data_IF_487567789471
#
_entry.id   IF_487567789471
#
_cell.length_a   1.000
_cell.length_b   1.000
_cell.length_c   1.000
_cell.angle_alpha   90.00
_cell.angle_beta   90.00
_cell.angle_gamma   90.00
#
_symmetry.space_group_name_H-M   'P 1'
#
loop_
_entity.id
_entity.type
_entity.pdbx_description
1 polymer ?
#
# COMPACT_ATOMS: atom_id res chain seq x y z
N UNK A 1 35.82 -3.16 21.36
CA UNK A 1 34.61 -4.23 20.45
C UNK A 1 34.56 -3.57 19.65
N UNK A 2 34.80 -4.57 18.32
CA UNK A 2 34.45 -3.94 17.20
C UNK A 2 32.99 -4.07 16.96
N UNK A 3 32.78 -2.75 15.72
CA UNK A 3 31.49 -3.02 15.38
C UNK A 3 31.47 -3.28 14.13
N UNK A 4 30.27 -4.33 14.52
CA UNK A 4 30.28 -5.06 12.86
C UNK A 4 29.97 -4.58 12.16
N UNK A 5 30.24 -4.03 10.80
CA UNK A 5 30.03 -2.82 9.74
C UNK A 5 29.13 -4.07 9.36
N UNK A 6 27.54 -3.98 8.75
CA UNK A 6 26.71 -4.61 8.00
C UNK A 6 27.48 -4.53 6.42
N UNK A 7 27.54 -6.17 6.58
CA UNK A 7 28.04 -6.46 5.06
C UNK A 7 26.68 -5.64 4.06
N UNK A 8 27.59 -4.83 3.35
CA UNK A 8 26.40 -3.84 2.36
C UNK A 8 26.22 -5.16 1.44
N UNK A 9 25.03 -5.95 0.98
CA UNK A 9 24.75 -7.06 0.52
C UNK A 9 24.67 -6.90 -1.08
N UNK A 10 24.81 -5.69 -1.67
CA UNK A 10 24.68 -4.92 -2.94
C UNK A 10 23.54 -5.10 -3.51
N UNK A 11 22.21 -5.44 -2.67
CA UNK A 11 20.71 -5.53 -3.46
C UNK A 11 20.76 -3.75 -3.08
N UNK A 12 20.11 -3.23 -4.08
CA UNK A 12 19.38 -1.93 -4.16
C UNK A 12 18.09 -1.89 -3.61
N UNK A 13 17.71 -1.01 -2.85
CA UNK A 13 16.56 -0.79 -2.19
C UNK A 13 15.69 0.22 -2.96
N UNK A 14 14.64 0.15 -3.22
CA UNK A 14 13.69 0.61 -3.49
C UNK A 14 12.59 1.25 -1.68
N UNK A 15 12.16 2.47 -1.68
CA UNK A 15 11.70 3.50 -1.09
C UNK A 15 10.54 3.80 -1.53
N UNK A 16 9.38 3.13 -0.95
CA UNK A 16 8.22 3.31 -1.11
C UNK A 16 7.53 4.85 -0.60
N UNK A 17 6.41 5.34 -0.64
CA UNK A 17 5.69 6.31 0.02
C UNK A 17 5.05 5.60 1.46
N UNK A 18 4.72 6.76 2.03
CA UNK A 18 4.12 6.48 3.41
C UNK A 18 2.36 6.73 2.93
N UNK A 19 2.00 6.79 4.16
CA UNK A 19 0.36 7.17 4.65
C UNK A 19 -0.18 7.75 3.68
N UNK A 20 -0.35 8.18 2.68
CA UNK A 20 -0.91 9.36 2.04
C UNK A 20 -2.52 9.61 2.67
N UNK A 21 -3.54 8.71 3.17
CA UNK A 21 -4.72 9.01 3.87
C UNK A 21 -4.36 10.22 5.18
N UNK A 22 -3.79 9.68 5.90
CA UNK A 22 -3.32 10.31 7.09
C UNK A 22 -2.68 11.38 7.34
N UNK A 23 -1.77 11.85 6.09
CA UNK A 23 -1.22 12.90 5.78
C UNK A 23 -2.30 14.19 5.14
N UNK A 24 -3.02 13.68 4.57
CA UNK A 24 -4.03 14.33 4.24
C UNK A 24 -4.98 14.79 5.01
N UNK A 25 -5.28 13.88 6.33
CA UNK A 25 -6.52 13.86 7.07
C UNK A 25 -5.51 15.19 8.20
N UNK A 26 -4.17 15.08 9.07
CA UNK A 26 -3.31 15.78 9.69
C UNK A 26 -3.16 17.32 8.96
N UNK A 27 -3.13 17.34 7.53
CA UNK A 27 -3.34 18.92 6.97
C UNK A 27 -4.15 19.38 7.02
N UNK A 28 -5.94 18.84 7.18
CA UNK A 28 -6.97 18.98 6.79
C UNK A 28 -7.59 19.35 8.31
N UNK A 29 -6.97 18.87 8.86
CA UNK A 29 -7.73 19.14 10.57
C UNK A 29 -8.54 17.85 10.86
N UNK A 30 -9.21 17.40 9.83
CA UNK A 30 -10.20 16.22 9.97
C UNK A 30 -10.70 15.18 9.47
N UNK A 31 -11.01 14.18 9.70
CA UNK A 31 -11.20 13.36 9.09
C UNK A 31 -12.76 13.42 8.21
N UNK A 32 -13.11 12.32 7.28
CA UNK A 32 -14.43 11.98 6.39
C UNK A 32 -14.83 11.26 6.17
N UNK A 33 -15.64 10.36 5.56
CA UNK A 33 -15.76 9.13 5.42
C UNK A 33 -15.57 8.49 4.25
N UNK A 34 -15.16 9.70 3.13
CA UNK A 34 -14.54 9.94 1.88
C UNK A 34 -12.55 9.65 1.78
N UNK A 35 -12.08 9.81 3.22
CA UNK A 35 -11.24 9.21 3.19
C UNK A 35 -10.35 10.38 2.63
N UNK A 36 -9.16 9.79 1.94
CA UNK A 36 -8.55 10.60 0.97
C UNK A 36 -8.63 11.19 -0.61
N UNK A 37 -10.61 10.60 -0.84
CA UNK A 37 -10.78 11.13 -1.96
C UNK A 37 -11.49 12.50 -1.69
N UNK A 38 -11.94 13.09 -0.35
CA UNK A 38 -12.13 14.30 -0.08
C UNK A 38 -11.47 15.41 -0.44
N UNK A 39 -10.22 14.98 -0.18
CA UNK A 39 -8.67 15.93 -0.73
C UNK A 39 -9.01 16.15 -1.74
N UNK A 40 -9.19 14.96 -3.16
CA UNK A 40 -9.24 15.00 -4.60
C UNK A 40 -10.35 16.01 -4.69
N UNK A 41 -11.14 16.30 -4.24
CA UNK A 41 -12.61 16.87 -4.54
C UNK A 41 -12.31 18.40 -3.69
N UNK A 42 -11.75 18.53 -2.72
CA UNK A 42 -11.81 19.96 -2.08
C UNK A 42 -10.16 20.68 -2.33
N UNK A 43 -9.14 20.22 -2.22
CA UNK A 43 -7.76 20.72 -2.64
C UNK A 43 -7.01 19.19 -3.14
N UNK A 44 -6.96 19.31 -4.14
CA UNK A 44 -6.21 18.17 -5.41
C UNK A 44 -4.66 18.96 -5.15
N UNK A 45 -4.23 20.01 -5.18
CA UNK A 45 -3.09 20.70 -4.42
C UNK A 45 -2.17 20.35 -3.37
N UNK A 46 -3.24 19.90 -2.28
CA UNK A 46 -2.95 19.18 -0.94
C UNK A 46 -2.32 17.64 -1.43
N UNK A 47 -3.15 17.41 -2.04
CA UNK A 47 -2.67 15.61 -2.80
C UNK A 47 -1.24 15.71 -3.54
N UNK A 48 -1.18 16.26 -4.41
CA UNK A 48 0.09 17.12 -5.00
C UNK A 48 1.18 17.13 -3.94
N UNK A 49 1.05 18.05 -3.07
CA UNK A 49 2.05 18.48 -2.12
C UNK A 49 2.77 17.03 -1.14
N UNK A 50 1.50 16.17 -0.90
CA UNK A 50 1.89 14.99 -0.13
C UNK A 50 2.86 14.33 -0.96
N UNK A 51 2.92 13.98 -1.93
CA UNK A 51 3.46 13.05 -2.96
C UNK A 51 4.40 13.62 -3.24
N UNK A 52 4.86 15.38 -3.14
CA UNK A 52 6.17 16.03 -3.42
C UNK A 52 7.06 15.84 -2.52
N UNK A 53 6.71 15.82 -1.15
CA UNK A 53 7.09 15.86 0.47
C UNK A 53 7.84 14.08 0.74
N UNK A 54 6.95 13.07 -0.14
CA UNK A 54 7.64 11.54 0.24
C UNK A 54 8.72 11.74 -1.06
N UNK A 55 8.64 12.31 -1.89
CA UNK A 55 10.10 12.50 -2.90
C UNK A 55 10.82 13.00 -2.14
N UNK A 56 10.89 14.21 -1.46
CA UNK A 56 11.79 14.93 -0.60
C UNK A 56 12.21 14.70 0.59
N UNK A 57 11.54 13.15 0.95
CA UNK A 57 12.27 12.43 1.91
C UNK A 57 12.63 11.59 1.55
N UNK A 58 12.70 11.22 0.44
CA UNK A 58 13.95 10.16 -0.43
C UNK A 58 12.96 9.03 -0.72
N UNK A 59 11.66 9.15 -1.09
CA UNK A 59 10.94 8.09 -1.51
C UNK A 59 11.19 7.70 -3.00
N UNK A 60 10.93 6.74 -3.51
CA UNK A 60 11.54 6.23 -5.11
C UNK A 60 10.09 6.01 -5.97
N UNK A 61 8.87 6.21 -4.92
CA UNK A 61 7.43 5.73 -5.44
C UNK A 61 6.46 6.63 -5.07
N UNK A 62 6.18 6.90 -6.08
CA UNK A 62 4.74 7.70 -5.59
C UNK A 62 3.63 6.79 -6.41
N UNK A 63 2.79 6.32 -4.61
CA UNK A 63 1.32 5.41 -4.86
C UNK A 63 0.55 6.60 -5.22
N UNK A 64 -0.49 6.07 -6.16
CA UNK A 64 -1.55 6.91 -6.25
C UNK A 64 -2.30 7.06 -5.29
N UNK A 65 -3.29 7.95 -5.28
CA UNK A 65 -4.40 8.53 -4.19
C UNK A 65 -5.52 7.41 -5.02
N UNK A 66 -5.30 6.50 -5.26
CA UNK A 66 -6.51 5.45 -6.67
C UNK A 66 -7.55 4.89 -5.12
N UNK A 67 -6.51 4.19 -4.39
CA UNK A 67 -6.97 3.06 -3.05
C UNK A 67 -8.66 3.33 -2.89
N UNK A 68 -8.78 4.42 -2.55
CA UNK A 68 -10.51 4.48 -2.22
C UNK A 68 -11.33 5.12 -3.13
N UNK A 69 -10.92 5.31 -4.37
CA UNK A 69 -11.92 5.35 -5.59
C UNK A 69 -12.39 4.16 -6.26
N UNK A 70 -13.28 3.78 -5.70
CA UNK A 70 -13.88 1.88 -6.38
C UNK A 70 -15.05 2.50 -6.20
N UNK A 71 -15.69 1.45 -7.18
CA UNK A 71 -17.26 2.00 -7.28
C UNK A 71 -17.95 1.38 -6.46
N UNK A 72 -18.11 0.46 -5.84
CA UNK A 72 -19.11 0.33 -4.14
C UNK A 72 -18.65 1.37 -3.01
N UNK A 73 -17.21 2.28 -2.92
CA UNK A 73 -17.07 3.23 -2.34
C UNK A 73 -17.48 4.78 -2.58
N UNK A 74 -17.47 4.95 -3.89
CA UNK A 74 -18.03 5.90 -4.39
C UNK A 74 -19.83 5.69 -4.54
N UNK A 75 -20.28 5.02 -4.86
CA UNK A 75 -21.86 4.58 -4.68
C UNK A 75 -22.34 4.89 -3.62
N UNK A 76 -21.54 4.82 -2.65
CA UNK A 76 -22.55 5.30 -1.12
C UNK A 76 -22.66 6.87 -0.79
N UNK A 77 -21.70 8.05 -1.82
CA UNK A 77 -21.64 9.04 -1.32
C UNK A 77 -22.29 9.77 -2.77
N UNK A 78 -22.99 8.99 -3.72
CA UNK A 78 -23.44 9.53 -4.90
C UNK A 78 -22.21 9.65 -6.10
N UNK A 79 -21.31 9.49 -5.78
CA UNK A 79 -20.55 9.80 -6.70
C UNK A 79 -19.85 8.92 -8.15
N UNK A 80 -20.87 7.84 -8.26
CA UNK A 80 -20.16 6.90 -9.23
C UNK A 80 -19.81 7.18 -10.55
N UNK A 81 -20.39 8.46 -11.34
CA UNK A 81 -20.07 8.58 -12.37
C UNK A 81 -18.68 9.73 -12.24
N UNK A 82 -17.78 9.73 -11.09
CA UNK A 82 -17.10 10.87 -10.94
C UNK A 82 -15.96 9.75 -10.96
N UNK A 83 -16.10 8.23 -10.87
CA UNK A 83 -14.89 7.47 -11.20
C UNK A 83 -13.69 7.45 -11.90
N UNK A 84 -14.02 8.04 -13.36
CA UNK A 84 -12.79 7.86 -13.92
C UNK A 84 -12.19 9.20 -13.78
N UNK A 85 -12.60 10.59 -13.69
CA UNK A 85 -12.62 12.36 -13.56
C UNK A 85 -11.82 11.72 -12.06
N UNK A 86 -12.00 11.01 -10.86
CA UNK A 86 -10.73 11.43 -9.64
C UNK A 86 -9.89 10.10 -9.68
N UNK A 87 -10.01 9.27 -10.84
CA UNK A 87 -8.82 8.22 -10.89
C UNK A 87 -7.83 8.88 -11.53
N UNK A 88 -8.19 9.57 -13.21
CA UNK A 88 -8.01 10.36 -14.05
C UNK A 88 -6.34 11.45 -13.12
N UNK A 89 -7.28 11.94 -12.02
CA UNK A 89 -6.86 13.51 -11.45
C UNK A 89 -6.07 12.56 -10.46
N UNK A 90 -6.08 12.02 -9.71
CA UNK A 90 -5.37 11.07 -8.27
C UNK A 90 -3.85 10.85 -9.17
N UNK A 91 -4.21 9.81 -10.55
CA UNK A 91 -3.13 9.35 -11.09
C UNK A 91 -1.77 11.10 -11.81
N UNK A 92 -2.79 11.71 -12.34
CA UNK A 92 -2.00 12.78 -12.89
C UNK A 92 -1.57 13.27 -11.59
N UNK A 93 -1.89 14.11 -10.58
CA UNK A 93 -0.95 14.55 -9.46
C UNK A 93 0.53 13.77 -8.90
N UNK A 94 -0.17 12.62 -9.46
CA UNK A 94 1.52 11.44 -8.79
C UNK A 94 2.43 11.58 -9.87
N UNK A 95 1.81 11.42 -11.24
CA UNK A 95 3.05 12.14 -12.00
C UNK A 95 3.86 13.06 -12.28
N UNK A 96 3.19 14.40 -11.85
CA UNK A 96 3.12 15.44 -11.51
C UNK A 96 4.15 15.72 -10.56
N UNK A 97 4.32 14.91 -9.53
CA UNK A 97 5.26 14.90 -8.72
C UNK A 97 6.66 14.76 -8.79
N UNK A 98 6.13 13.45 -9.79
CA UNK A 98 7.38 12.45 -10.13
C UNK A 98 8.00 13.48 -11.08
N UNK A 99 7.53 14.01 -11.82
CA UNK A 99 8.00 14.59 -12.83
C UNK A 99 8.73 16.12 -12.46
N UNK A 100 8.25 16.46 -11.27
CA UNK A 100 8.82 17.59 -10.68
C UNK A 100 10.11 17.23 -9.86
N UNK A 101 10.01 16.40 -9.02
CA UNK A 101 11.20 15.02 -8.47
C UNK A 101 12.08 15.52 -9.81
N UNK A 102 12.08 14.91 -10.64
CA UNK A 102 13.03 14.66 -11.85
C UNK A 102 13.52 13.02 -11.63
N UNK A 103 13.09 12.39 -11.11
CA UNK A 103 13.39 10.63 -11.08
C UNK A 103 11.91 9.75 -10.15
N UNK A 104 12.32 8.85 -10.19
CA UNK A 104 11.19 8.42 -9.26
C UNK A 104 9.91 6.98 -10.43
N UNK A 105 9.60 6.47 -9.67
CA UNK A 105 8.07 5.83 -10.23
C UNK A 105 6.71 5.99 -10.25
N UNK A 106 5.65 5.78 -10.63
CA UNK A 106 4.06 5.89 -10.60
C UNK A 106 4.20 4.57 -9.97
N UNK A 107 3.31 3.66 -9.04
CA UNK A 107 2.34 2.77 -8.96
C UNK A 107 1.39 3.01 -8.94
N UNK A 108 -0.04 2.67 -9.12
CA UNK A 108 -1.02 2.35 -9.78
C UNK A 108 -2.03 1.47 -8.54
N UNK A 109 -2.40 2.28 -7.43
CA UNK A 109 -3.01 1.81 -6.19
C UNK A 109 -4.20 1.00 -6.47
N UNK A 110 -4.18 -0.04 -6.57
CA UNK A 110 -5.76 -1.09 -6.57
C UNK A 110 -6.18 -1.98 -5.04
N UNK A 111 -6.76 -0.89 -4.22
CA UNK A 111 -7.60 -0.93 -3.12
C UNK A 111 -8.36 -2.52 -2.69
N UNK A 112 -8.70 -2.79 -2.05
CA UNK A 112 -9.45 -4.19 -1.98
C UNK A 112 -11.01 -3.53 -1.96
N UNK A 113 -11.66 -4.13 -2.80
CA UNK A 113 -13.08 -4.32 -2.83
C UNK A 113 -14.15 -4.95 -1.71
N UNK A 114 -14.89 -3.88 -0.97
CA UNK A 114 -15.74 -3.95 -0.43
C UNK A 114 -15.34 -3.35 0.88
N UNK A 115 -14.34 -3.99 1.72
CA UNK A 115 -13.64 -3.20 2.89
C UNK A 115 -12.09 -3.53 2.68
N UNK A 116 -11.64 -2.70 3.63
CA UNK A 116 -10.22 -3.13 3.61
C UNK A 116 -10.10 -4.12 5.29
N UNK A 117 -9.68 -4.95 5.53
CA UNK A 117 -9.42 -6.64 6.14
C UNK A 117 -10.77 -7.20 6.57
N UNK A 118 -11.56 -7.32 5.56
CA UNK A 118 -12.69 -7.90 6.02
C UNK A 118 -13.21 -8.27 3.95
N UNK A 119 -12.26 -9.68 4.04
CA UNK A 119 -12.22 -10.55 2.51
C UNK A 119 -13.80 -11.34 2.14
N UNK A 120 -14.42 -11.39 3.61
CA UNK A 120 -15.68 -11.41 3.87
C UNK A 120 -16.89 -11.22 2.91
N UNK A 121 -16.33 -9.73 2.83
CA UNK A 121 -17.11 -8.52 2.39
C UNK A 121 -16.97 -8.18 0.35
N UNK A 122 -15.81 -8.99 0.22
CA UNK A 122 -14.91 -8.69 -0.84
C UNK A 122 -15.92 -9.84 -2.12
N UNK A 123 -16.68 -9.19 -3.32
CA UNK A 123 -17.01 -9.81 -4.13
C UNK A 123 -16.06 -10.56 -4.67
N UNK A 124 -16.53 -12.23 -5.18
CA UNK A 124 -15.81 -12.91 -5.93
C UNK A 124 -14.85 -13.20 -6.59
N UNK A 125 -13.72 -13.70 -7.01
CA UNK A 125 -12.08 -12.78 -7.89
C UNK A 125 -12.72 -12.55 -9.33
N UNK A 126 -13.29 -13.67 -9.62
CA UNK A 126 -13.82 -13.20 -11.55
C UNK A 126 -14.92 -11.63 -11.42
N UNK A 127 -15.34 -11.41 -10.53
CA UNK A 127 -16.11 -10.23 -10.15
C UNK A 127 -15.25 -9.19 -10.30
N UNK A 128 -14.59 -9.27 -9.05
CA UNK A 128 -13.48 -8.53 -8.29
C UNK A 128 -12.64 -8.16 -9.94
N UNK A 129 -12.45 -8.49 -10.96
CA UNK A 129 -11.26 -9.00 -11.90
C UNK A 129 -11.68 -8.14 -13.32
N UNK A 130 -13.24 -7.92 -13.25
CA UNK A 130 -13.80 -7.13 -14.19
C UNK A 130 -13.40 -5.30 -13.42
N UNK A 131 -13.74 -5.09 -12.52
CA UNK A 131 -14.07 -3.88 -12.08
C UNK A 131 -12.32 -3.74 -11.87
N UNK A 132 -11.42 -4.33 -11.35
CA UNK A 132 -9.55 -4.21 -11.62
C UNK A 132 -9.29 -3.63 -12.95
N UNK A 133 -9.82 -4.65 -14.04
CA UNK A 133 -9.74 -4.34 -15.16
C UNK A 133 -9.84 -2.69 -15.82
N UNK A 134 -11.58 -2.37 -15.17
CA UNK A 134 -11.89 -1.01 -15.35
C UNK A 134 -10.87 -0.20 -14.64
N UNK A 135 -10.41 -0.66 -13.58
CA UNK A 135 -9.60 0.61 -13.31
C UNK A 135 -7.69 0.11 -13.62
N UNK A 136 -7.51 -0.47 -13.99
CA UNK A 136 -6.43 -0.62 -14.66
C UNK A 136 -6.82 0.04 -16.24
N UNK A 137 -6.91 -0.31 -16.99
CA UNK A 137 -7.68 0.44 -18.09
C UNK A 137 -7.38 1.81 -18.37
N UNK A 138 -7.77 2.53 -17.02
CA UNK A 138 -7.85 3.99 -16.84
C UNK A 138 -6.48 4.25 -16.15
N UNK A 139 -5.57 3.48 -14.95
CA UNK A 139 -4.45 3.97 -14.77
C UNK A 139 -3.41 4.04 -15.87
N UNK A 140 -3.58 2.88 -16.79
CA UNK A 140 -2.62 2.33 -17.70
C UNK A 140 -1.89 3.45 -18.10
N UNK A 141 -2.30 4.87 -18.89
CA UNK A 141 -1.43 5.51 -19.26
C UNK A 141 -0.31 6.36 -18.33
N UNK A 142 -0.21 6.16 -16.99
CA UNK A 142 0.26 7.10 -16.33
C UNK A 142 0.94 6.64 -15.14
N UNK A 143 0.60 5.29 -15.16
CA UNK A 143 1.54 4.70 -13.80
C UNK A 143 2.77 3.67 -14.91
N UNK A 144 4.09 3.31 -13.97
CA UNK A 144 5.08 2.20 -14.22
C UNK A 144 4.58 1.02 -13.93
N UNK A 145 4.05 0.84 -13.00
CA UNK A 145 3.53 -0.23 -12.13
C UNK A 145 2.16 -0.12 -11.54
N UNK A 146 1.54 -1.49 -11.58
CA UNK A 146 0.16 -1.58 -10.33
C UNK A 146 0.68 -2.02 -8.99
N UNK A 147 -0.13 -1.71 -8.07
CA UNK A 147 0.26 -1.86 -7.28
C UNK A 147 -1.39 -2.42 -6.34
N UNK A 148 -1.37 -3.85 -6.41
CA UNK A 148 -2.42 -4.95 -5.53
C UNK A 148 -2.18 -5.05 -4.46
N UNK A 149 -3.02 -3.60 -3.46
CA UNK A 149 -2.50 -3.56 -2.29
C UNK A 149 -3.63 -3.95 -1.07
N UNK A 150 -2.85 -4.27 0.06
CA UNK A 150 -3.70 -5.01 1.41
C UNK A 150 -4.70 -5.74 1.06
N UNK A 151 -4.48 -6.78 -0.05
CA UNK A 151 -5.06 -7.99 -0.25
C UNK A 151 -5.14 -8.81 1.20
N UNK A 152 -6.71 -8.69 1.32
CA UNK A 152 -6.74 -9.86 3.04
C UNK A 152 -6.87 -11.41 2.94
N UNK A 153 -7.33 -12.04 1.73
CA UNK A 153 -7.28 -13.44 1.37
C UNK A 153 -6.70 -13.67 0.02
N UNK A 154 -6.59 -14.79 -0.32
CA UNK A 154 -6.32 -15.56 -1.75
C UNK A 154 -7.06 -15.30 -2.70
N UNK A 155 -8.25 -15.08 -2.90
CA UNK A 155 -9.49 -14.60 -3.27
C UNK A 155 -9.26 -13.03 -3.91
N UNK A 156 -9.39 -12.15 -3.03
CA UNK A 156 -9.04 -11.48 -3.13
C UNK A 156 -7.85 -10.81 -4.07
N UNK A 157 -6.44 -11.37 -3.41
CA UNK A 157 -5.47 -11.21 -4.62
C UNK A 157 -5.45 -12.03 -5.89
N UNK A 158 -6.47 -12.91 -6.31
CA UNK A 158 -6.31 -13.45 -7.35
C UNK A 158 -7.95 -12.65 -8.24
N UNK A 159 -8.65 -11.87 -7.54
CA UNK A 159 -9.40 -10.97 -8.44
C UNK A 159 -8.45 -9.76 -8.79
N UNK A 160 -7.49 -9.21 -8.48
CA UNK A 160 -6.84 -8.21 -8.15
C UNK A 160 -6.02 -8.27 -9.65
N UNK A 161 -4.91 -9.43 -9.70
CA UNK A 161 -4.07 -9.90 -10.05
C UNK A 161 -4.51 -10.08 -11.65
N UNK A 162 -5.81 -11.01 -11.81
CA UNK A 162 -6.46 -11.55 -12.44
C UNK A 162 -7.00 -9.84 -13.82
N UNK A 163 -7.43 -9.00 -12.95
CA UNK A 163 -7.92 -7.76 -13.50
C UNK A 163 -6.70 -7.04 -14.24
N UNK A 164 -5.52 -7.00 -13.91
CA UNK A 164 -4.27 -6.05 -13.51
C UNK A 164 -3.37 -7.03 -15.30
N UNK A 165 -3.59 -8.35 -15.40
CA UNK A 165 -2.93 -9.01 -16.07
C UNK A 165 -2.80 -8.52 -17.74
N UNK A 166 -4.08 -8.22 -18.21
CA UNK A 166 -3.48 -7.45 -19.48
C UNK A 166 -3.22 -6.68 -19.74
N UNK A 167 -2.39 -5.95 -19.03
CA UNK A 167 -2.53 -4.21 -19.13
C UNK A 167 -1.09 -4.01 -19.78
N UNK A 168 -0.27 -4.98 -19.89
CA UNK A 168 1.18 -5.41 -20.34
C UNK A 168 2.19 -4.13 -19.02
N UNK A 169 1.99 -3.90 -18.06
CA UNK A 169 2.57 -3.29 -16.90
C UNK A 169 3.13 -4.40 -15.92
N UNK A 170 4.12 -3.91 -15.09
CA UNK A 170 4.46 -4.69 -13.91
C UNK A 170 3.47 -4.82 -13.03
N UNK A 171 3.42 -5.66 -11.79
CA UNK A 171 2.01 -6.04 -10.89
C UNK A 171 3.48 -6.18 -9.78
N UNK A 172 2.94 -5.24 -8.49
CA UNK A 172 3.01 -5.73 -6.99
C UNK A 172 2.37 -6.73 -6.49
N UNK A 173 2.30 -7.00 -6.07
CA UNK A 173 0.93 -7.79 -5.19
C UNK A 173 1.22 -7.88 -3.31
N UNK A 174 0.71 -7.26 -2.92
CA UNK A 174 0.75 -6.55 -1.03
C UNK A 174 -0.39 -6.92 -0.25
N UNK A 175 0.01 -7.92 0.45
CA UNK A 175 -1.22 -8.65 0.94
C UNK A 175 -1.07 -7.93 2.86
N UNK A 176 -2.21 -8.10 2.78
CA UNK A 176 -2.28 -7.53 4.52
C UNK A 176 -2.76 -9.07 5.44
N UNK A 177 -1.69 -9.14 6.36
CA UNK A 177 -1.65 -10.34 7.76
C UNK A 177 -2.39 -10.01 8.77
N UNK A 178 -2.53 -10.71 9.43
CA UNK A 178 -3.47 -10.49 11.12
C UNK A 178 -2.79 -10.73 11.77
N UNK A 179 -2.67 -8.79 12.22
CA UNK A 179 -1.57 -8.18 13.26
C UNK A 179 -1.02 -9.53 14.49
N UNK A 180 -1.96 -10.53 14.93
CA UNK A 180 -1.16 -11.36 15.99
C UNK A 180 -0.47 -12.81 15.78
N UNK A 181 -0.70 -12.95 14.56
CA UNK A 181 -0.06 -13.98 13.51
C UNK A 181 -0.14 -13.79 12.21
N UNK A 182 1.13 -13.44 11.98
CA UNK A 182 1.94 -12.65 10.77
C UNK A 182 2.00 -13.96 10.06
N UNK A 183 1.39 -15.34 10.48
CA UNK A 183 1.83 -16.09 9.69
C UNK A 183 -0.12 -16.33 9.06
N UNK A 184 -0.95 -16.06 8.80
CA UNK A 184 -1.67 -15.45 8.43
C UNK A 184 -2.18 -14.63 7.45
N UNK A 185 -2.84 -14.85 6.53
CA UNK A 185 -4.11 -13.78 5.73
C UNK A 185 -5.06 -13.73 7.22
N UNK A 186 -5.38 -12.34 6.97
CA UNK A 186 -6.71 -11.64 7.70
C UNK A 186 -8.05 -12.60 7.61
N UNK A 187 -7.84 -13.34 6.18
CA UNK A 187 -8.96 -14.05 6.13
C UNK A 187 -8.75 -15.38 6.71
N UNK A 188 -7.33 -15.79 7.67
CA UNK A 188 -6.95 -16.87 8.21
C UNK A 188 -6.45 -18.20 7.17
N UNK A 189 -6.18 -17.99 5.93
CA UNK A 189 -5.07 -18.92 4.87
C UNK A 189 -4.03 -18.87 5.30
N UNK A 190 -3.25 -19.77 5.43
CA UNK A 190 -1.96 -19.66 5.35
C UNK A 190 -1.19 -18.67 4.39
N UNK A 191 -0.52 -17.71 4.53
CA UNK A 191 0.28 -16.94 3.63
C UNK A 191 1.08 -17.80 2.95
N UNK A 192 1.71 -18.70 3.32
CA UNK A 192 2.34 -19.60 2.18
C UNK A 192 1.16 -20.33 0.97
N UNK A 193 -0.11 -20.38 1.51
CA UNK A 193 -1.29 -20.87 -0.07
C UNK A 193 -1.06 -19.82 -1.11
N UNK A 194 -0.43 -18.52 -0.99
CA UNK A 194 -0.44 -17.56 -1.80
C UNK A 194 0.61 -18.40 -2.99
N UNK A 195 2.14 -19.28 -2.88
CA UNK A 195 2.60 -19.64 -3.36
C UNK A 195 2.12 -20.08 -4.92
N UNK A 196 1.12 -20.71 -5.50
CA UNK A 196 0.31 -20.97 -6.77
C UNK A 196 -0.09 -20.22 -6.92
N UNK A 197 -0.70 -18.86 -7.07
CA UNK A 197 -1.07 -17.61 -7.50
C UNK A 197 -0.06 -16.58 -8.04
N UNK A 198 1.30 -16.95 -7.28
CA UNK A 198 2.29 -16.22 -7.57
C UNK A 198 2.73 -16.81 -8.62
N UNK A 199 2.90 -18.03 -8.89
CA UNK A 199 3.32 -18.53 -10.44
C UNK A 199 2.31 -18.87 -11.14
N UNK A 200 0.79 -18.56 -10.84
CA UNK A 200 0.35 -18.37 -11.88
C UNK A 200 0.18 -17.07 -12.79
N UNK A 201 0.08 -16.01 -12.20
CA UNK A 201 0.09 -14.77 -12.64
C UNK A 201 0.96 -13.59 -12.69
N UNK A 202 2.25 -14.10 -12.50
CA UNK A 202 3.65 -14.12 -11.87
C UNK A 202 3.92 -12.44 -11.81
N UNK A 203 3.78 -12.18 -10.62
CA UNK A 203 3.68 -10.45 -10.31
C UNK A 203 5.31 -10.31 -10.07
N UNK A 204 5.55 -9.12 -10.08
CA UNK A 204 7.01 -9.01 -10.35
C UNK A 204 8.13 -8.55 -8.57
N UNK A 205 7.05 -8.30 -7.65
CA UNK A 205 7.18 -8.15 -6.55
C UNK A 205 6.01 -8.67 -5.49
N UNK A 206 6.06 -9.63 -4.04
CA UNK A 206 5.00 -9.85 -3.07
C UNK A 206 5.54 -9.05 -2.13
N UNK A 207 4.45 -7.82 -1.44
CA UNK A 207 4.78 -7.16 0.08
C UNK A 207 3.72 -8.03 1.37
N UNK A 208 4.38 -7.04 2.39
CA UNK A 208 3.26 -7.20 3.09
C UNK A 208 3.15 -5.66 3.48
N UNK A 209 2.03 -5.44 3.63
CA UNK A 209 1.59 -4.27 4.19
C UNK A 209 0.23 -3.87 5.03
N UNK A 210 -0.13 -2.97 5.44
CA UNK A 210 -0.60 -2.72 6.19
C UNK A 210 -1.18 -3.78 7.65
N UNK A 211 -0.02 -4.04 8.13
CA UNK A 211 -0.49 -4.88 8.95
C UNK A 211 0.65 -4.23 10.61
N UNK A 212 0.74 -4.98 11.21
CA UNK A 212 1.22 -4.47 12.80
C UNK A 212 3.07 -4.94 11.85
N UNK A 213 4.09 -4.07 12.43
CA UNK A 213 5.50 -3.95 12.20
C UNK A 213 6.38 -5.41 12.50
N UNK A 214 5.71 -6.17 13.65
CA UNK A 214 5.64 -7.50 14.06
C UNK A 214 4.99 -8.79 12.90
N UNK A 215 3.95 -8.11 12.86
CA UNK A 215 3.23 -9.30 12.40
C UNK A 215 3.82 -9.60 10.36
N UNK A 216 4.57 -8.33 10.09
CA UNK A 216 5.31 -8.05 8.64
C UNK A 216 6.34 -8.85 8.80
N UNK A 217 7.16 -8.54 10.17
CA UNK A 217 8.52 -9.34 10.29
C UNK A 217 8.17 -10.93 10.50
N UNK A 218 7.27 -11.46 10.93
CA UNK A 218 6.99 -12.56 11.00
C UNK A 218 6.71 -12.90 9.43
N UNK A 219 6.22 -12.49 8.52
CA UNK A 219 5.56 -12.99 7.29
C UNK A 219 6.59 -13.00 6.53
N UNK A 220 7.78 -11.93 6.47
CA UNK A 220 8.18 -11.75 5.29
C UNK A 220 9.11 -13.43 5.25
N UNK A 221 9.89 -13.86 5.79
CA UNK A 221 10.54 -15.15 5.76
C UNK A 221 9.84 -16.25 5.02
N UNK A 222 8.52 -15.91 5.24
CA UNK A 222 7.71 -17.12 4.40
C UNK A 222 7.46 -16.85 3.07
N UNK A 223 7.74 -15.72 2.82
CA UNK A 223 7.40 -14.82 0.86
C UNK A 223 8.96 -15.42 0.11
N UNK A 224 9.85 -15.69 0.95
CA UNK A 224 10.99 -16.01 0.66
C UNK A 224 11.42 -17.32 -0.66
N UNK A 225 9.94 -17.89 -0.58
CA UNK A 225 9.67 -19.41 -1.53
C UNK A 225 9.88 -18.47 -2.68
N UNK A 226 8.43 -17.62 -2.99
CA UNK A 226 8.25 -17.29 -4.10
C UNK A 226 9.51 -16.60 -4.92
N UNK A 227 10.90 -16.40 -4.55
CA UNK A 227 12.04 -16.41 -5.47
C UNK A 227 11.77 -15.22 -6.51
N UNK A 228 10.77 -14.18 -5.95
CA UNK A 228 10.94 -13.00 -6.00
C UNK A 228 11.56 -11.71 -5.73
N UNK A 229 11.35 -10.55 -5.75
CA UNK A 229 11.56 -9.52 -4.85
C UNK A 229 10.57 -9.27 -3.63
N UNK A 230 10.81 -9.47 -2.94
CA UNK A 230 10.02 -9.26 -1.44
C UNK A 230 9.93 -7.89 -0.82
N UNK A 231 8.84 -7.27 -0.04
CA UNK A 231 8.83 -6.29 0.65
C UNK A 231 7.90 -6.30 1.80
N UNK A 232 7.96 -4.85 2.26
CA UNK A 232 6.85 -4.68 3.99
C UNK A 232 6.70 -3.07 3.87
N UNK A 233 5.60 -2.45 4.03
CA UNK A 233 5.21 -1.35 4.46
C UNK A 233 4.16 -1.35 5.64
N UNK A 234 4.53 -1.63 6.56
CA UNK A 234 3.58 -1.98 8.01
C UNK A 234 2.77 -0.47 8.16
N UNK A 235 1.79 -0.61 8.89
CA UNK A 235 0.95 0.70 9.60
C UNK A 235 1.41 1.07 11.00
N UNK A 236 0.88 2.13 11.49
CA UNK A 236 1.35 2.76 12.77
C UNK A 236 -0.05 2.71 13.89
N UNK A 237 -0.67 1.65 13.62
CA UNK A 237 -1.67 1.92 14.37
C UNK A 237 -1.41 0.59 15.64
N UNK A 238 -2.05 0.75 16.70
CA UNK A 238 -1.68 -0.41 17.91
C UNK A 238 -2.56 -1.76 17.57
N UNK A 239 -3.83 -0.95 17.09
CA UNK A 239 -4.66 -2.52 16.24
C UNK A 239 -5.93 -2.19 15.38
N UNK A 240 -6.23 -2.81 14.52
CA UNK A 240 -7.29 -2.81 13.55
C UNK A 240 -8.92 -2.48 14.61
N UNK A 241 -9.53 -2.30 15.05
CA UNK A 241 -10.35 -2.32 15.50
C UNK A 241 -11.56 -2.78 14.86
N UNK A 242 -12.53 -3.68 15.61
CA UNK A 242 -13.49 -4.57 14.62
C UNK A 242 -14.32 -3.72 14.24
N UNK A 243 -14.91 -2.34 15.10
CA UNK A 243 -15.84 -1.90 15.05
C UNK A 243 -15.29 -0.54 13.69
N UNK A 244 -14.07 -0.44 13.12
CA UNK A 244 -13.63 0.38 12.07
C UNK A 244 -14.04 -0.37 10.35
N UNK A 245 -14.26 -1.48 10.77
CA UNK A 245 -14.99 -2.39 9.51
C UNK A 245 -16.71 -1.57 9.39
N UNK A 246 -17.11 -0.81 9.91
CA UNK A 246 -18.54 -0.84 9.68
C UNK A 246 -18.55 0.50 9.12
N UNK A 247 -19.78 1.03 8.07
CA UNK A 247 -20.30 2.12 7.02
C UNK A 247 -19.99 2.97 7.97
N UNK A 248 -19.20 3.62 7.11
CA UNK A 248 -19.00 5.18 8.06
C UNK A 248 -17.86 5.18 9.20
N UNK A 249 -17.09 4.51 9.12
CA UNK A 249 -15.77 4.36 9.94
C UNK A 249 -14.85 5.30 9.38
N UNK A 250 -14.09 5.89 10.42
CA UNK A 250 -13.34 6.75 9.75
C UNK A 250 -11.73 6.61 10.96
N UNK A 251 -10.75 7.22 10.16
CA UNK A 251 -9.68 6.62 10.56
C UNK A 251 -9.36 6.94 12.43
N UNK A 252 -10.01 8.11 12.87
CA UNK A 252 -9.93 8.52 14.44
C UNK A 252 -10.28 7.66 14.51
N UNK A 253 -11.09 7.00 14.96
CA UNK A 253 -11.56 5.48 15.35
C UNK A 253 -10.19 4.52 15.47
N UNK A 254 -8.97 4.70 14.80
CA UNK A 254 -7.84 3.51 14.93
C UNK A 254 -7.02 4.33 16.14
N UNK A 255 -6.41 3.99 16.92
CA UNK A 255 -5.01 4.46 18.10
C UNK A 255 -4.08 4.24 17.55
N UNK A 256 -3.08 5.79 16.98
CA UNK A 256 -1.84 5.24 16.76
C UNK A 256 -0.95 4.92 17.70
N UNK A 257 0.36 4.27 17.46
CA UNK A 257 1.21 3.63 18.07
C UNK A 257 2.15 5.06 18.52
N UNK A 258 2.30 5.01 19.83
CA UNK A 258 3.05 5.84 20.18
C UNK A 258 4.26 5.75 20.56
N UNK A 259 5.04 4.57 20.81
CA UNK A 259 6.19 3.70 20.30
C UNK A 259 6.62 3.93 19.14
N UNK A 260 6.31 3.74 18.06
CA UNK A 260 6.69 3.71 16.74
C UNK A 260 6.84 5.04 16.13
N UNK A 261 7.88 5.90 16.41
CA UNK A 261 8.65 6.78 16.13
C UNK A 261 9.83 6.16 14.45
N UNK A 262 9.79 7.18 13.92
CA UNK A 262 10.83 7.30 12.82
C UNK A 262 12.35 6.07 12.95
N UNK A 263 12.71 6.05 13.87
CA UNK A 263 13.93 5.45 14.06
C UNK A 263 13.16 4.35 14.73
N UNK A 264 12.60 3.74 15.37
CA UNK A 264 11.90 2.48 15.75
C UNK A 264 11.18 1.70 14.70
N UNK A 265 10.45 2.52 13.72
CA UNK A 265 9.94 2.06 12.32
C UNK A 265 11.47 1.28 11.58
N UNK A 266 12.46 2.25 11.47
CA UNK A 266 13.41 1.96 10.75
C UNK A 266 14.20 0.65 11.30
N UNK A 267 14.08 0.58 12.94
CA UNK A 267 14.74 -1.19 13.42
C UNK A 267 13.84 -2.31 12.86
N UNK A 268 12.70 -1.82 12.52
CA UNK A 268 11.80 -3.12 11.82
C UNK A 268 11.89 -3.18 10.15
N UNK A 269 12.01 -2.08 10.11
CA UNK A 269 12.54 -2.07 8.03
C UNK A 269 13.96 -3.10 8.33
N UNK A 270 15.14 -2.52 9.37
CA UNK A 270 16.50 -3.31 9.14
C UNK A 270 16.50 -5.04 9.33
N UNK A 271 15.46 -5.23 10.22
CA UNK A 271 15.00 -6.89 10.30
C UNK A 271 14.45 -7.27 8.67
N UNK A 272 13.39 -6.48 8.10
CA UNK A 272 12.97 -7.31 7.18
C UNK A 272 14.11 -6.85 6.12
N UNK A 273 14.79 -5.70 5.78
CA UNK A 273 16.15 -5.83 5.14
C UNK A 273 17.05 -6.80 5.14
N UNK A 274 16.99 -7.94 6.53
CA UNK A 274 17.70 -8.56 6.71
C UNK A 274 17.41 -10.14 6.31
N UNK A 275 16.02 -10.20 6.46
CA UNK A 275 15.50 -10.67 5.81
C UNK A 275 14.86 -11.49 4.37
N UNK A 276 15.51 -10.32 3.46
CA UNK A 276 15.68 -9.98 2.22
C UNK A 276 14.86 -9.39 1.52
N UNK A 277 13.98 -8.24 2.47
CA UNK A 277 13.28 -7.25 1.87
C UNK A 277 13.89 -6.53 1.08
N UNK A 278 13.75 -5.77 -0.32
CA UNK A 278 14.20 -4.86 -1.42
C UNK A 278 13.37 -4.04 -1.14
N UNK A 279 11.76 -3.73 -1.02
CA UNK A 279 11.03 -3.02 -1.04
C UNK A 279 10.59 -2.49 0.21
N UNK A 280 10.67 -1.27 0.64
CA UNK A 280 10.24 -0.45 1.96
C UNK A 280 9.84 0.64 2.05
N UNK A 281 9.00 1.13 2.69
CA UNK A 281 7.93 1.77 2.87
C UNK A 281 7.26 2.20 4.15
N UNK A 282 5.94 3.08 4.15
CA UNK A 282 5.21 3.24 4.79
C UNK A 282 4.00 2.82 4.74
N UNK A 283 2.66 2.26 5.80
CA UNK A 283 1.45 2.61 5.27
C UNK A 283 0.22 3.50 5.96
N UNK A 284 -0.46 3.72 6.42
CA UNK A 284 -1.58 4.82 7.44
C UNK A 284 -0.48 4.68 8.87
N UNK A 285 -0.34 6.19 9.58
CA UNK A 285 0.39 6.54 10.58
C UNK A 285 2.05 6.18 10.03
N UNK A 286 2.35 5.89 9.01
CA UNK A 286 3.69 5.95 8.47
C UNK A 286 3.91 7.39 7.70
N UNK A 287 4.41 8.24 8.02
CA UNK A 287 4.40 10.06 7.26
C UNK A 287 5.87 9.81 6.71
N UNK A 288 6.62 11.18 6.04
CA UNK A 288 7.51 11.76 5.42
C UNK A 288 8.38 11.42 6.52
N UNK A 289 8.58 12.11 8.11
CA UNK A 289 9.62 11.75 8.69
C UNK A 289 10.31 10.10 8.65
N UNK A 290 9.29 9.12 8.85
CA UNK A 290 9.48 8.17 8.42
C UNK A 290 10.49 7.55 6.95
N UNK A 291 9.78 7.63 5.90
CA UNK A 291 10.93 7.43 4.62
C UNK A 291 12.12 8.20 4.95
N UNK A 292 11.88 9.21 5.45
CA UNK A 292 13.35 10.23 5.21
C UNK A 292 14.29 9.78 6.37
N UNK A 293 13.89 8.50 7.66
CA UNK A 293 14.86 8.05 8.30
C UNK A 293 15.12 6.57 7.63
N UNK A 294 14.50 6.09 6.57
CA UNK A 294 14.74 4.63 6.14
C UNK A 294 15.56 5.25 4.73
N UNK A 295 15.30 6.26 4.34
CA UNK A 295 16.13 6.43 3.06
C UNK A 295 17.47 6.64 3.77
N UNK A 296 17.62 7.88 4.96
CA UNK A 296 19.16 8.01 5.12
C UNK A 296 20.20 6.76 6.44
N UNK A 297 19.12 6.01 6.30
CA UNK A 297 20.07 4.22 6.91
C UNK A 297 19.93 3.16 6.00
N UNK A 298 19.52 3.10 5.33
CA UNK A 298 19.28 2.15 4.14
C UNK A 298 19.72 2.58 2.51
N UNK A 299 19.58 3.95 2.58
CA UNK A 299 20.17 4.60 1.24
C UNK A 299 21.29 5.01 0.96
#
# INVERSE_FOLDING_TARGET
>A
MGSKKCKNTGMSITFLDGGMGQELVARAGSSTSLWSVQALLDNPEMVRSVHDEYFLSGADVATTNTYSILPDRLEKHGLTDKLEELQNLACQLAVDARDFNGKGIVAGSLGPQGFSYRPDLAPPANVAAEIYSKLCKIQSNYVDVFIAETMSSIDQARGALMGASGFNKPIWLALSVNDKDGTKLRSGENISDILPLLNEYKPVAVLINCSAPEAVSTALPLLREAKIPIGGYANGFVEIAKDFNKIGATVDMLKSRSDLNPKEYANFAKDWINSGATLIGGCCEVGPAHIAELKRKFG
#
